data_IF_229868801123
#
_entry.id   IF_229868801123
#
_cell.length_a   1.000
_cell.length_b   1.000
_cell.length_c   1.000
_cell.angle_alpha   90.00
_cell.angle_beta   90.00
_cell.angle_gamma   90.00
#
_symmetry.space_group_name_H-M   'P 1'
#
loop_
_entity.id
_entity.type
_entity.pdbx_description
1 polymer ?
#
# COMPACT_ATOMS: atom_id res chain seq x y z
N UNK A 1 -19.51 -9.13 3.90
CA UNK A 1 -18.58 -9.57 5.06
C UNK A 1 -17.44 -9.72 4.12
N UNK A 2 -16.79 -8.46 4.89
CA UNK A 2 -15.47 -8.44 4.62
C UNK A 2 -14.61 -7.12 5.59
N UNK A 3 -13.99 -7.45 6.61
CA UNK A 3 -13.52 -6.99 7.84
C UNK A 3 -12.03 -6.07 7.09
N UNK A 4 -12.50 -4.54 6.75
CA UNK A 4 -11.52 -4.10 6.24
C UNK A 4 -10.49 -3.68 8.18
N UNK A 5 -9.70 -4.40 8.19
CA UNK A 5 -9.17 -4.26 9.73
C UNK A 5 -7.86 -3.53 9.99
N UNK A 6 -8.04 -2.22 10.44
CA UNK A 6 -7.27 -1.21 10.49
C UNK A 6 -6.45 -0.82 9.87
N UNK A 7 -6.48 0.31 9.09
CA UNK A 7 -5.68 1.13 8.17
C UNK A 7 -5.50 2.00 9.53
N UNK A 8 -4.60 2.06 9.90
CA UNK A 8 -3.91 2.83 11.38
C UNK A 8 -3.74 4.89 10.55
N UNK A 9 -4.72 5.00 10.64
CA UNK A 9 -4.72 6.15 10.56
C UNK A 9 -4.14 7.54 10.87
N UNK A 10 -2.92 7.42 11.11
CA UNK A 10 -2.27 8.88 11.44
C UNK A 10 -2.68 9.75 11.37
N UNK A 11 -3.10 10.62 11.18
CA UNK A 11 -3.68 12.13 11.12
C UNK A 11 -2.85 12.80 11.39
N UNK A 12 -1.93 13.04 10.48
CA UNK A 12 -0.68 14.24 10.28
C UNK A 12 -1.23 15.70 9.92
N UNK A 13 -1.74 16.27 10.53
CA UNK A 13 -1.84 17.76 10.51
C UNK A 13 -0.14 17.86 10.96
N UNK A 14 0.28 18.16 9.68
CA UNK A 14 1.60 18.95 10.23
C UNK A 14 2.61 18.99 8.91
N UNK A 15 2.98 20.00 8.71
CA UNK A 15 3.78 20.12 7.42
C UNK A 15 5.14 20.03 7.46
N UNK A 16 5.33 19.07 8.56
CA UNK A 16 7.31 18.67 8.80
C UNK A 16 8.22 17.17 8.06
N UNK A 17 7.23 16.45 7.43
CA UNK A 17 7.37 15.31 6.75
C UNK A 17 6.88 14.57 5.95
N UNK A 18 7.60 14.53 4.45
CA UNK A 18 7.00 13.68 3.46
C UNK A 18 6.10 12.39 3.93
N UNK A 19 4.73 11.82 3.56
CA UNK A 19 4.19 10.48 4.42
C UNK A 19 4.63 9.77 3.91
N UNK A 20 5.34 8.55 4.71
CA UNK A 20 5.77 7.43 4.41
C UNK A 20 4.84 6.32 4.76
N UNK A 21 4.51 5.60 3.83
CA UNK A 21 3.43 4.47 4.58
C UNK A 21 3.54 3.25 3.44
N UNK A 22 3.51 2.04 4.47
CA UNK A 22 3.49 0.81 4.46
C UNK A 22 2.36 0.14 4.33
N UNK A 23 2.08 -0.18 3.36
CA UNK A 23 0.73 -1.40 3.55
C UNK A 23 1.43 -2.29 3.73
N UNK A 24 0.47 -3.45 4.85
CA UNK A 24 1.12 -4.60 5.39
C UNK A 24 -0.33 -5.58 4.49
N UNK A 25 -0.42 -6.53 3.91
CA UNK A 25 -0.83 -6.99 3.00
C UNK A 25 -0.91 -8.68 3.12
N UNK A 26 -0.12 -8.78 4.19
CA UNK A 26 0.11 -9.92 4.67
C UNK A 26 -1.47 -11.17 5.17
N UNK A 27 -2.41 -10.33 5.82
CA UNK A 27 -3.69 -10.61 5.84
C UNK A 27 -4.42 -10.62 4.80
N UNK A 28 -4.12 -10.30 3.78
CA UNK A 28 -5.18 -9.54 2.58
C UNK A 28 -4.92 -11.16 2.05
N UNK A 29 -6.55 -11.80 1.80
CA UNK A 29 -6.22 -13.28 0.76
C UNK A 29 -7.35 -12.82 -0.82
N UNK A 30 -8.06 -11.71 -0.65
CA UNK A 30 -8.22 -11.46 -1.94
C UNK A 30 -8.55 -9.87 -2.00
N UNK A 31 -8.42 -9.36 -3.31
CA UNK A 31 -8.73 -8.20 -3.45
C UNK A 31 -9.28 -7.41 -4.94
N UNK A 32 -10.28 -6.69 -5.55
CA UNK A 32 -11.17 -5.88 -6.48
C UNK A 32 -10.39 -4.71 -6.56
N UNK A 33 -10.92 -4.65 -7.93
CA UNK A 33 -10.78 -2.80 -8.16
C UNK A 33 -11.02 -1.59 -7.19
N UNK A 34 -11.75 -1.72 -6.42
CA UNK A 34 -11.96 -1.18 -5.33
C UNK A 34 -10.53 -0.85 -4.15
N UNK A 35 -10.25 -1.78 -4.09
CA UNK A 35 -9.30 -2.41 -3.24
C UNK A 35 -7.42 -1.75 -4.32
N UNK A 36 -7.82 -1.97 -5.56
CA UNK A 36 -6.61 -1.42 -6.19
C UNK A 36 -7.14 0.31 -6.51
N UNK A 37 -7.94 0.99 -6.52
CA UNK A 37 -8.20 2.12 -6.58
C UNK A 37 -8.18 3.06 -5.49
N UNK A 38 -8.44 1.95 -4.19
CA UNK A 38 -7.77 2.74 -2.87
C UNK A 38 -6.08 2.98 -2.60
N UNK A 39 -5.52 1.56 -3.31
CA UNK A 39 -3.89 1.73 -3.21
C UNK A 39 -3.31 2.98 -4.64
N UNK A 40 -3.78 3.46 -5.41
CA UNK A 40 -3.52 4.03 -6.43
C UNK A 40 -3.77 5.49 -5.74
N UNK A 41 -5.15 6.13 -5.05
CA UNK A 41 -5.03 6.97 -4.51
C UNK A 41 -4.68 7.04 -3.37
N UNK A 42 -4.56 6.22 -3.02
CA UNK A 42 -3.42 6.52 -1.45
C UNK A 42 -1.67 6.83 -2.12
N UNK A 43 -1.14 6.17 -2.95
CA UNK A 43 0.06 6.91 -3.84
C UNK A 43 0.24 7.72 -4.43
N UNK A 44 -0.81 8.65 -4.96
CA UNK A 44 -1.18 10.15 -5.52
C UNK A 44 -1.22 10.87 -4.62
N UNK A 45 -1.88 10.67 -3.48
CA UNK A 45 -1.86 11.64 -2.20
C UNK A 45 -0.48 11.38 -1.83
N UNK A 46 0.13 10.48 -0.92
CA UNK A 46 1.52 10.67 -0.79
C UNK A 46 2.95 11.06 -1.33
N UNK A 47 2.38 10.58 -2.99
CA UNK A 47 3.55 11.09 -4.11
C UNK A 47 3.13 12.72 -4.22
N UNK A 48 2.16 13.38 -3.73
CA UNK A 48 1.48 15.22 -4.15
C UNK A 48 2.01 15.31 -3.26
N UNK A 49 2.29 14.79 -1.70
CA UNK A 49 3.05 15.21 -0.15
C UNK A 49 4.65 14.61 -0.43
N UNK A 50 5.74 14.67 -1.70
CA UNK A 50 6.32 14.54 -1.79
C UNK A 50 6.85 12.94 -0.52
N UNK A 51 6.19 12.00 -0.20
CA UNK A 51 6.15 10.88 0.15
C UNK A 51 6.22 9.50 -0.69
N UNK A 52 5.88 8.99 -0.05
CA UNK A 52 5.63 7.75 -0.39
C UNK A 52 4.70 6.51 -0.11
N UNK A 53 4.43 5.43 -1.19
CA UNK A 53 3.64 4.38 -0.41
C UNK A 53 4.27 3.13 -0.99
N UNK A 54 4.59 2.27 -0.37
CA UNK A 54 4.64 0.56 -0.51
C UNK A 54 4.04 -0.46 -0.13
N UNK A 55 3.69 -1.27 -0.89
CA UNK A 55 3.19 -2.86 -0.38
C UNK A 55 4.00 -3.94 0.24
N UNK A 56 3.84 -4.73 1.53
CA UNK A 56 4.70 -5.10 1.97
C UNK A 56 3.71 -6.68 2.51
N UNK A 57 4.36 -7.78 2.01
CA UNK A 57 3.89 -9.19 2.54
C UNK A 57 2.28 -9.72 2.03
N UNK A 58 2.08 -8.91 0.50
CA UNK A 58 1.08 -10.44 -0.31
C UNK A 58 1.16 -11.41 -0.40
N UNK A 59 0.46 -11.48 -0.33
CA UNK A 59 0.13 -13.01 -0.72
C UNK A 59 0.46 -13.31 -2.05
N UNK A 60 0.20 -14.50 -2.91
CA UNK A 60 0.61 -14.92 -4.11
C UNK A 60 -0.24 -14.62 -5.14
N UNK A 61 -1.56 -14.85 -4.72
CA UNK A 61 -2.99 -14.48 -5.64
C UNK A 61 -3.26 -12.92 -5.61
N UNK A 62 -2.61 -12.19 -4.35
CA UNK A 62 -2.68 -11.03 -4.62
C UNK A 62 -1.72 -10.39 -5.24
N UNK A 63 -0.18 -10.19 -4.93
CA UNK A 63 0.52 -10.10 -5.84
C UNK A 63 0.46 -10.47 -7.52
N UNK A 64 -0.28 -11.62 -7.92
CA UNK A 64 -0.23 -11.83 -9.46
C UNK A 64 -1.64 -10.68 -9.77
N UNK A 65 -2.53 -10.55 -8.87
CA UNK A 65 -3.52 -9.57 -9.47
C UNK A 65 -3.26 -8.08 -9.27
N UNK A 66 -1.77 -7.34 -8.86
CA UNK A 66 -0.99 -6.61 -8.36
C UNK A 66 -0.31 -6.37 -9.95
N UNK A 67 0.29 -7.53 -10.45
CA UNK A 67 0.85 -7.41 -11.39
C UNK A 67 0.05 -7.68 -13.05
N UNK A 68 -1.05 -7.91 -12.48
CA UNK A 68 -1.76 -8.03 -13.73
C UNK A 68 -2.78 -6.75 -13.93
N UNK A 69 -2.77 -5.60 -12.64
CA UNK A 69 -2.94 -4.49 -13.39
C UNK A 69 -1.99 -3.43 -13.18
N UNK A 70 -0.69 -3.81 -13.22
CA UNK A 70 0.48 -3.26 -12.64
C UNK A 70 0.20 -2.40 -12.19
N UNK A 71 -0.12 -2.37 -10.76
CA UNK A 71 0.12 -1.61 -9.46
C UNK A 71 1.35 -1.69 -8.57
N UNK A 72 2.70 -2.83 -9.16
CA UNK A 72 3.59 -3.00 -8.79
C UNK A 72 4.79 -2.20 -9.92
N UNK A 73 4.35 -2.13 -10.86
CA UNK A 73 4.95 -1.01 -11.72
C UNK A 73 5.33 0.61 -10.99
N UNK A 74 4.23 1.14 -10.08
CA UNK A 74 3.41 2.59 -9.85
C UNK A 74 4.27 2.40 -8.03
N UNK A 75 4.18 1.00 -7.50
CA UNK A 75 3.81 1.09 -6.03
C UNK A 75 4.89 -0.05 -5.97
N UNK A 76 5.83 0.01 -5.36
CA UNK A 76 6.93 -1.07 -4.91
C UNK A 76 6.39 -1.75 -3.75
N UNK A 77 6.54 -3.42 -4.44
CA UNK A 77 5.92 -3.99 -3.55
C UNK A 77 7.01 -5.10 -3.09
N UNK A 78 6.90 -5.51 -1.58
CA UNK A 78 8.10 -6.05 -1.31
C UNK A 78 7.43 -7.06 -0.16
N UNK A 79 8.56 -8.10 -0.25
CA UNK A 79 7.82 -9.69 0.76
C UNK A 79 7.76 -9.83 1.90
N UNK A 80 8.36 -8.31 2.68
CA UNK A 80 8.22 -8.34 4.01
C UNK A 80 8.07 -7.02 4.36
N UNK A 81 7.50 -6.69 5.62
CA UNK A 81 7.49 -5.60 6.57
C UNK A 81 9.06 -4.95 7.05
N UNK A 82 9.64 -5.44 6.86
CA UNK A 82 11.06 -5.10 7.43
C UNK A 82 11.71 -4.83 6.10
N UNK A 83 11.68 -5.65 4.44
CA UNK A 83 12.27 -4.64 3.35
C UNK A 83 11.41 -3.52 3.13
N UNK A 84 9.77 -3.38 2.79
CA UNK A 84 9.16 -1.81 2.66
C UNK A 84 9.53 -0.96 3.30
N UNK A 85 10.08 -1.25 4.67
CA UNK A 85 10.83 0.17 6.05
C UNK A 85 12.41 0.50 5.23
N UNK A 86 12.89 -0.31 4.78
CA UNK A 86 14.28 -0.08 4.58
C UNK A 86 14.87 0.15 3.46
N UNK A 87 13.98 -0.09 2.47
CA UNK A 87 14.29 0.29 1.40
C UNK A 87 14.24 1.93 1.19
#
# INVERSE_FOLDING_TARGET
MSKMSSARHCCLEDGTAPPRIVADLSGVTFMDSSGINVFVTAHRRASGAQGWLRIAGAQESVVRLLHLVGIDEIIPCHPTLKQALNT
#
